data_IF_692484627722
#
_entry.id   IF_692484627722
#
_cell.length_a   1.000
_cell.length_b   1.000
_cell.length_c   1.000
_cell.angle_alpha   90.00
_cell.angle_beta   90.00
_cell.angle_gamma   90.00
#
_symmetry.space_group_name_H-M   'P 1'
#
loop_
_entity.id
_entity.type
_entity.pdbx_description
1 polymer ?
#
# COMPACT_ATOMS: atom_id res chain seq x y z
N UNK A 1 23.90 16.54 -49.85
CA UNK A 1 24.14 16.90 -48.55
C UNK A 1 23.57 15.83 -47.62
N UNK A 2 24.46 15.05 -46.42
CA UNK A 2 24.19 13.80 -45.82
C UNK A 2 23.20 14.11 -44.66
N UNK A 3 22.24 13.05 -45.05
CA UNK A 3 21.58 12.78 -43.31
C UNK A 3 22.59 12.32 -42.10
N UNK A 4 22.10 12.77 -40.50
CA UNK A 4 22.70 12.18 -39.85
C UNK A 4 21.48 11.92 -38.92
N UNK A 5 21.40 10.25 -38.81
CA UNK A 5 20.59 9.64 -37.68
C UNK A 5 21.23 9.91 -36.78
N UNK A 6 20.71 10.62 -35.47
CA UNK A 6 21.22 10.09 -34.27
C UNK A 6 20.20 9.50 -33.43
N UNK A 7 20.39 8.30 -33.74
CA UNK A 7 20.26 7.43 -32.25
C UNK A 7 20.83 7.54 -31.14
N UNK A 8 20.43 8.37 -30.29
CA UNK A 8 21.07 8.57 -28.87
C UNK A 8 20.05 7.33 -28.18
N UNK A 9 21.33 6.23 -28.12
CA UNK A 9 20.42 5.10 -27.16
C UNK A 9 20.33 5.48 -25.78
N UNK A 10 19.28 5.89 -24.84
CA UNK A 10 19.28 6.11 -23.56
C UNK A 10 20.28 5.14 -22.77
N UNK A 11 21.14 5.21 -21.88
CA UNK A 11 22.00 4.16 -21.20
C UNK A 11 20.64 3.68 -20.64
N UNK A 12 20.11 1.83 -20.66
CA UNK A 12 19.60 1.10 -19.59
C UNK A 12 19.91 1.64 -18.39
N UNK A 13 19.49 2.06 -17.74
CA UNK A 13 19.44 2.45 -15.70
C UNK A 13 19.32 0.72 -15.04
N UNK A 14 20.91 0.58 -15.06
CA UNK A 14 20.55 -0.63 -14.32
C UNK A 14 20.27 -0.35 -12.86
N UNK A 15 19.02 -0.56 -12.77
CA UNK A 15 18.59 -0.99 -11.17
C UNK A 15 18.98 -1.81 -10.51
N UNK A 16 20.16 -1.74 -9.66
CA UNK A 16 20.56 -2.45 -9.03
C UNK A 16 19.27 -3.21 -8.23
N UNK A 17 18.92 -4.28 -8.54
CA UNK A 17 17.50 -5.54 -7.93
C UNK A 17 17.65 -5.25 -6.04
N UNK A 18 17.56 -4.18 -5.39
CA UNK A 18 17.28 -4.65 -4.03
C UNK A 18 16.35 -5.42 -3.93
N UNK A 19 17.30 -6.69 -3.67
CA UNK A 19 16.59 -8.05 -3.25
C UNK A 19 15.82 -7.76 -1.55
N UNK A 20 14.32 -7.04 -1.58
CA UNK A 20 13.62 -6.88 -0.43
C UNK A 20 13.20 -8.92 -0.09
N UNK A 21 14.27 -8.58 1.13
CA UNK A 21 14.74 -9.97 1.89
C UNK A 21 12.54 -10.25 2.19
N UNK A 22 11.73 -11.56 2.14
CA UNK A 22 10.64 -12.01 2.45
C UNK A 22 10.36 -12.34 3.93
N UNK A 23 9.42 -11.79 4.32
CA UNK A 23 9.36 -12.77 5.48
C UNK A 23 8.73 -13.98 5.83
N UNK A 24 8.79 -14.56 6.83
CA UNK A 24 8.63 -16.13 6.78
C UNK A 24 7.09 -15.43 7.28
N UNK A 25 6.03 -17.20 7.16
CA UNK A 25 4.95 -17.36 7.88
C UNK A 25 5.41 -16.92 9.15
N UNK A 26 5.92 -17.84 9.75
CA UNK A 26 6.28 -18.23 11.28
C UNK A 26 6.55 -16.58 12.21
N UNK A 27 7.36 -16.01 11.44
CA UNK A 27 7.08 -14.39 11.63
C UNK A 27 6.25 -13.63 11.68
N UNK A 28 5.42 -13.92 10.42
CA UNK A 28 4.29 -12.99 10.73
C UNK A 28 3.33 -13.77 11.53
N UNK A 29 3.17 -15.29 11.76
CA UNK A 29 2.80 -15.71 12.54
C UNK A 29 3.24 -15.13 14.79
N UNK A 30 3.98 -15.75 14.51
CA UNK A 30 4.29 -14.79 15.72
C UNK A 30 4.19 -13.56 16.11
N UNK A 31 4.36 -12.68 15.06
CA UNK A 31 3.57 -10.96 15.40
C UNK A 31 2.88 -10.21 15.83
N UNK A 32 1.74 -11.40 15.21
CA UNK A 32 0.35 -11.28 15.22
C UNK A 32 -0.44 -11.87 16.66
N UNK A 33 0.40 -13.07 17.03
CA UNK A 33 0.11 -13.66 18.60
C UNK A 33 -1.07 -14.60 17.60
N UNK A 34 -0.28 -15.48 16.54
CA UNK A 34 -1.06 -16.36 15.85
C UNK A 34 -2.28 -15.95 15.44
N UNK A 35 -2.32 -14.19 14.75
CA UNK A 35 -3.63 -14.04 14.23
C UNK A 35 -5.13 -13.30 15.19
N UNK A 36 -4.47 -13.07 16.69
CA UNK A 36 -5.24 -12.49 17.74
C UNK A 36 -6.18 -11.97 17.25
N UNK A 37 -7.62 -11.99 17.91
CA UNK A 37 -8.88 -11.16 17.63
C UNK A 37 -8.26 -9.45 18.45
N UNK A 38 -7.77 -9.68 19.32
CA UNK A 38 -7.43 -8.55 20.02
C UNK A 38 -5.81 -7.46 18.88
N UNK A 39 -5.44 -7.94 17.98
CA UNK A 39 -4.45 -7.54 16.68
C UNK A 39 -5.59 -7.51 16.36
N UNK A 40 -6.79 -7.38 15.81
CA UNK A 40 -7.43 -7.57 14.75
C UNK A 40 -7.58 -5.94 14.83
N UNK A 41 -7.12 -4.92 13.76
CA UNK A 41 -7.29 -3.42 13.64
C UNK A 41 -8.55 -3.10 12.36
N UNK A 42 -8.37 -3.76 11.73
CA UNK A 42 -9.64 -3.85 10.45
C UNK A 42 -9.81 -4.74 9.87
N UNK A 43 -10.64 -5.13 9.15
CA UNK A 43 -11.84 -5.26 8.04
C UNK A 43 -11.85 -5.29 6.77
N UNK A 44 -11.26 -5.26 5.83
CA UNK A 44 -11.60 -4.49 4.51
C UNK A 44 -11.87 -5.71 3.03
N UNK A 45 -12.30 -4.97 2.24
CA UNK A 45 -12.70 -5.87 0.85
C UNK A 45 -11.90 -6.83 0.36
N UNK A 46 -10.51 -6.65 0.95
CA UNK A 46 -9.56 -7.60 0.63
C UNK A 46 -8.51 -8.21 1.12
N UNK A 47 -9.73 -8.13 2.84
CA UNK A 47 -8.78 -9.22 3.50
C UNK A 47 -8.71 -8.15 4.81
N UNK A 48 -8.20 -8.71 6.07
CA UNK A 48 -8.19 -8.88 7.38
C UNK A 48 -6.75 -7.71 7.73
N UNK A 49 -7.02 -7.09 8.50
CA UNK A 49 -5.48 -6.00 8.85
C UNK A 49 -4.85 -6.32 10.45
N UNK A 50 -3.92 -6.72 10.73
CA UNK A 50 -3.49 -7.25 12.30
C UNK A 50 -2.51 -6.27 12.13
N UNK A 51 -2.88 -5.95 13.60
CA UNK A 51 -1.45 -4.84 14.43
C UNK A 51 -0.17 -6.06 14.84
N UNK A 52 0.93 -6.02 14.28
CA UNK A 52 1.87 -6.80 14.64
C UNK A 52 3.22 -6.55 15.52
N UNK A 53 3.83 -6.67 16.11
CA UNK A 53 5.09 -6.37 16.99
C UNK A 53 6.15 -7.97 16.32
N UNK A 54 7.15 -7.15 15.78
CA UNK A 54 8.07 -8.55 15.67
C UNK A 54 9.26 -8.56 17.24
N UNK A 55 10.20 -9.96 16.83
CA UNK A 55 11.27 -9.59 17.83
C UNK A 55 11.74 -8.46 18.35
N UNK A 56 12.06 -8.09 17.35
CA UNK A 56 13.30 -6.18 17.19
C UNK A 56 12.39 -5.06 17.74
N UNK A 57 11.18 -5.17 18.37
CA UNK A 57 10.18 -3.99 18.90
C UNK A 57 9.34 -3.70 17.57
N UNK A 58 9.76 -3.94 16.30
CA UNK A 58 9.27 -3.00 15.39
C UNK A 58 7.51 -3.58 15.63
N UNK A 59 6.55 -1.97 15.59
CA UNK A 59 4.99 -2.40 15.22
C UNK A 59 4.72 -2.11 13.52
N UNK A 60 3.91 -2.90 13.17
CA UNK A 60 4.12 -2.86 11.76
C UNK A 60 2.47 -3.36 12.06
N UNK A 61 1.78 -3.12 10.53
CA UNK A 61 0.06 -3.60 10.10
C UNK A 61 0.02 -4.49 9.23
N UNK A 62 0.13 -5.66 9.35
CA UNK A 62 0.00 -7.30 8.07
C UNK A 62 -1.80 -7.34 8.00
N UNK A 63 -1.42 -6.83 6.21
CA UNK A 63 -2.55 -7.00 6.19
C UNK A 63 -2.45 -8.39 5.35
N UNK A 64 -3.21 -9.47 5.57
CA UNK A 64 -3.28 -10.54 5.86
C UNK A 64 -4.94 -10.95 4.03
N UNK A 65 -4.91 -11.33 2.95
CA UNK A 65 -5.62 -11.37 1.95
C UNK A 65 -6.55 -12.33 2.06
N UNK A 66 -7.80 -12.75 1.85
CA UNK A 66 -8.95 -13.32 1.45
C UNK A 66 -8.48 -13.59 -0.03
N UNK A 67 -8.18 -15.28 -0.26
CA UNK A 67 -7.74 -15.21 -1.66
C UNK A 67 -8.72 -17.06 -1.46
N UNK A 68 -9.09 -17.46 -2.57
CA UNK A 68 -9.70 -18.58 -3.05
C UNK A 68 -8.41 -18.55 -4.15
N UNK A 69 -7.94 -19.61 -3.75
CA UNK A 69 -6.83 -19.37 -4.13
C UNK A 69 -5.14 -20.10 -5.41
N UNK A 70 -6.34 -20.51 -6.36
CA UNK A 70 -5.94 -21.17 -7.75
C UNK A 70 -5.09 -20.28 -8.68
N UNK A 71 -5.65 -18.83 -8.77
CA UNK A 71 -4.67 -18.19 -10.17
C UNK A 71 -3.45 -17.49 -10.03
N UNK A 72 -3.96 -16.38 -8.92
CA UNK A 72 -3.16 -15.11 -8.67
C UNK A 72 -1.84 -15.10 -8.07
N UNK A 73 -0.85 -16.59 -7.85
CA UNK A 73 -0.01 -16.49 -7.24
C UNK A 73 1.14 -16.05 -8.23
N UNK A 74 1.65 -16.03 -9.10
CA UNK A 74 2.53 -15.95 -9.80
C UNK A 74 2.58 -14.32 -9.70
N UNK A 75 1.75 -13.80 -10.43
CA UNK A 75 1.47 -12.22 -10.30
C UNK A 75 1.30 -11.28 -9.10
N UNK A 76 1.10 -12.17 -7.66
CA UNK A 76 1.19 -11.60 -6.56
C UNK A 76 3.31 -11.07 -6.26
N UNK A 77 3.87 -11.85 -6.26
CA UNK A 77 4.97 -11.92 -6.12
C UNK A 77 5.68 -10.59 -6.46
N UNK A 78 5.81 -10.59 -7.78
CA UNK A 78 6.09 -9.46 -9.14
C UNK A 78 5.20 -7.85 -8.24
N UNK A 79 3.94 -8.27 -8.40
CA UNK A 79 3.49 -6.91 -7.62
C UNK A 79 4.02 -6.33 -6.34
N UNK A 80 3.97 -6.96 -5.61
CA UNK A 80 4.46 -6.91 -3.82
C UNK A 80 5.94 -6.41 -4.43
N UNK A 81 6.88 -6.97 -4.86
CA UNK A 81 8.06 -6.28 -5.52
C UNK A 81 7.75 -4.95 -5.74
N UNK A 82 7.15 -4.13 -6.79
CA UNK A 82 6.80 -3.18 -6.84
C UNK A 82 6.26 -2.35 -6.07
N UNK A 83 5.34 -2.77 -5.26
CA UNK A 83 4.38 -1.85 -3.98
C UNK A 83 5.53 -1.77 -2.90
N UNK A 84 6.51 -2.82 -2.80
CA UNK A 84 7.50 -2.39 -1.67
C UNK A 84 9.18 -1.39 -2.35
N UNK A 85 8.87 -1.11 -3.41
CA UNK A 85 10.03 -0.16 -4.04
C UNK A 85 9.02 0.89 -4.07
N UNK A 86 7.77 1.22 -4.06
CA UNK A 86 7.41 2.75 -4.10
C UNK A 86 7.39 3.36 -2.79
N UNK A 87 7.94 4.59 -2.47
CA UNK A 87 8.11 5.26 -1.57
C UNK A 87 8.11 6.99 -1.79
N UNK A 88 7.19 7.74 -0.41
CA UNK A 88 7.00 8.68 -0.66
C UNK A 88 6.44 9.08 0.75
N UNK A 89 6.74 10.22 0.85
CA UNK A 89 6.25 10.68 2.53
C UNK A 89 4.82 10.42 2.60
N UNK A 90 4.19 10.53 1.87
CA UNK A 90 2.90 10.48 2.30
C UNK A 90 1.71 9.27 1.72
N UNK A 91 2.91 8.62 1.55
CA UNK A 91 2.36 6.95 1.36
C UNK A 91 2.51 6.17 2.23
N UNK A 92 1.39 5.11 2.72
CA UNK A 92 1.96 4.33 3.75
C UNK A 92 2.85 3.15 3.15
N UNK A 93 3.66 2.87 3.77
CA UNK A 93 5.31 1.89 3.59
C UNK A 93 5.18 0.72 3.60
N UNK A 94 4.93 0.27 1.96
CA UNK A 94 4.84 -1.28 2.47
C UNK A 94 6.29 -1.70 2.39
N UNK A 95 6.77 -2.43 3.47
CA UNK A 95 8.17 -3.07 4.36
C UNK A 95 8.30 -3.85 3.34
N UNK A 96 7.41 -5.48 3.16
CA UNK A 96 7.75 -6.44 2.79
C UNK A 96 6.62 -7.35 2.74
N UNK A 97 6.62 -8.54 1.77
CA UNK A 97 5.57 -9.42 1.54
C UNK A 97 5.60 -10.78 2.54
N UNK A 98 4.77 -11.43 2.62
CA UNK A 98 4.79 -13.19 3.05
C UNK A 98 3.66 -13.68 2.06
N UNK A 99 4.22 -14.85 1.32
CA UNK A 99 3.86 -15.31 0.16
C UNK A 99 4.08 -16.40 0.10
N UNK A 100 2.55 -17.58 0.79
CA UNK A 100 3.12 -18.84 0.47
C UNK A 100 1.62 -19.69 -0.13
N UNK A 101 1.89 -21.27 0.11
CA UNK A 101 0.83 -21.68 -0.49
C UNK A 101 -0.52 -21.22 0.10
N UNK A 102 -0.95 -21.14 1.78
CA UNK A 102 -2.15 -20.89 2.79
C UNK A 102 -1.93 -19.43 2.95
N UNK A 103 -0.99 -18.45 2.96
CA UNK A 103 -1.13 -16.89 3.16
C UNK A 103 -0.23 -15.97 2.16
N UNK A 104 -1.21 -14.85 1.70
CA UNK A 104 -1.12 -13.71 0.85
C UNK A 104 -0.71 -13.03 2.02
N UNK A 105 0.30 -11.80 2.75
CA UNK A 105 -0.13 -10.94 3.39
C UNK A 105 1.44 -9.74 3.13
N UNK A 106 0.84 -8.88 3.05
CA UNK A 106 1.59 -7.23 3.30
C UNK A 106 1.76 -6.81 4.55
N UNK A 107 3.37 -6.53 4.80
CA UNK A 107 3.62 -6.23 5.81
C UNK A 107 3.90 -4.72 5.67
N UNK A 108 3.16 -3.72 6.52
CA UNK A 108 3.16 -2.33 6.42
C UNK A 108 3.42 -1.43 7.56
N UNK A 109 4.43 -0.13 7.61
CA UNK A 109 4.27 0.50 8.45
C UNK A 109 3.21 0.77 9.40
N UNK A 110 2.81 1.14 10.94
CA UNK A 110 1.86 1.14 11.35
C UNK A 110 1.16 2.38 11.62
N UNK A 111 0.61 2.94 11.36
CA UNK A 111 -0.13 4.17 11.33
C UNK A 111 -1.02 4.30 12.95
N UNK A 112 -0.25 5.28 14.04
CA UNK A 112 -0.88 4.92 15.04
C UNK A 112 -2.11 5.53 15.57
N UNK A 113 -2.30 6.79 14.41
CA UNK A 113 -3.42 7.51 14.96
C UNK A 113 -4.47 7.01 14.23
N UNK A 114 -4.57 6.45 13.59
CA UNK A 114 -5.35 5.41 12.76
C UNK A 114 -6.04 6.10 11.58
N UNK A 115 -7.48 5.72 10.97
CA UNK A 115 -7.69 6.65 9.80
C UNK A 115 -8.58 7.94 9.68
N UNK A 116 -8.76 8.41 9.12
CA UNK A 116 -9.24 9.91 8.75
C UNK A 116 -10.74 9.87 9.05
N UNK A 117 -11.30 8.51 8.65
CA UNK A 117 -13.04 8.80 8.94
C UNK A 117 -13.36 8.48 10.08
N UNK A 118 -12.22 8.26 11.23
CA UNK A 118 -12.37 8.18 12.79
C UNK A 118 -12.39 9.66 13.54
N UNK A 119 -11.60 10.62 12.63
CA UNK A 119 -10.66 12.19 13.00
C UNK A 119 -12.40 12.71 12.36
N UNK A 120 -13.00 12.74 11.38
CA UNK A 120 -14.46 12.64 10.23
C UNK A 120 -15.16 13.05 11.25
N UNK A 121 -15.22 11.56 11.90
CA UNK A 121 -17.21 10.67 12.77
C UNK A 121 -17.41 11.23 14.09
N UNK A 122 -16.28 11.02 14.63
CA UNK A 122 -16.38 11.15 16.18
C UNK A 122 -16.30 12.54 16.82
N UNK A 123 -17.01 12.55 17.70
CA UNK A 123 -17.26 13.97 18.69
C UNK A 123 -16.09 14.52 19.21
N UNK A 124 -15.29 13.13 19.33
CA UNK A 124 -14.40 13.22 20.33
C UNK A 124 -12.44 13.91 19.59
N UNK A 125 -12.91 13.71 18.16
CA UNK A 125 -12.05 14.29 17.07
C UNK A 125 -12.22 15.35 17.09
N UNK A 126 -11.62 16.60 16.11
CA UNK A 126 -11.50 17.72 15.59
C UNK A 126 -10.23 18.23 15.06
N UNK A 127 -10.48 18.17 13.56
CA UNK A 127 -9.86 18.74 12.67
C UNK A 127 -9.87 20.41 12.99
N UNK A 128 -9.07 20.97 12.85
CA UNK A 128 -9.35 22.37 12.85
C UNK A 128 -9.04 22.54 10.97
N UNK A 129 -9.61 23.97 10.83
CA UNK A 129 -9.24 24.17 9.26
C UNK A 129 -7.73 24.10 8.62
N UNK A 130 -6.92 24.72 9.50
CA UNK A 130 -5.46 24.18 9.10
C UNK A 130 -5.15 22.64 8.63
N UNK A 131 -5.11 21.95 9.71
CA UNK A 131 -5.00 20.32 9.54
C UNK A 131 -5.52 20.11 8.27
N UNK A 132 -7.13 20.31 8.26
CA UNK A 132 -7.57 19.75 7.13
C UNK A 132 -7.10 20.12 5.91
N UNK A 133 -6.38 21.28 5.65
CA UNK A 133 -5.85 21.52 4.97
C UNK A 133 -4.50 21.11 4.60
N UNK A 134 -3.43 20.95 5.76
CA UNK A 134 -2.58 19.82 5.31
C UNK A 134 -2.70 18.37 5.04
N UNK A 135 -3.89 17.90 5.11
CA UNK A 135 -4.07 16.51 5.05
C UNK A 135 -4.71 16.55 3.69
N UNK A 136 -5.34 17.23 2.89
CA UNK A 136 -5.28 17.44 1.69
C UNK A 136 -4.20 18.03 1.21
N UNK A 137 -3.28 18.52 1.39
CA UNK A 137 -1.86 18.59 0.82
C UNK A 137 -1.31 17.56 0.62
N UNK A 138 -0.96 16.43 1.53
CA UNK A 138 -0.30 15.27 1.88
C UNK A 138 -1.00 14.03 0.56
N UNK A 139 -2.18 14.20 0.84
CA UNK A 139 -3.08 13.29 0.03
C UNK A 139 -2.63 13.66 -1.40
N UNK A 140 -3.40 14.88 -1.90
CA UNK A 140 -2.41 15.30 -3.14
C UNK A 140 -1.43 15.20 -3.46
N UNK A 141 -0.26 15.34 -2.92
CA UNK A 141 1.09 15.02 -2.97
C UNK A 141 1.23 13.39 -3.10
N UNK A 142 0.67 12.79 -2.75
CA UNK A 142 0.69 11.29 -2.68
C UNK A 142 0.00 10.65 -4.48
N UNK A 143 -1.07 11.23 -4.43
CA UNK A 143 -1.89 11.16 -5.76
C UNK A 143 -0.92 11.70 -6.82
N UNK A 144 -0.12 12.71 -6.72
CA UNK A 144 0.15 13.57 -7.73
C UNK A 144 2.11 12.44 -7.98
N UNK A 145 2.51 12.10 -7.08
CA UNK A 145 3.50 10.98 -6.94
C UNK A 145 3.22 9.27 -7.50
N UNK A 146 1.67 8.75 -6.96
CA UNK A 146 1.55 7.89 -7.90
C UNK A 146 1.23 7.65 -9.33
N UNK A 147 0.64 8.78 -9.67
CA UNK A 147 0.21 9.14 -11.09
C UNK A 147 1.47 9.56 -12.16
N UNK A 148 2.54 10.70 -11.38
CA UNK A 148 3.51 10.80 -12.13
C UNK A 148 5.12 10.70 -11.83
N UNK A 149 5.17 10.20 -10.69
CA UNK A 149 6.45 9.85 -9.86
C UNK A 149 6.88 8.27 -10.39
N UNK A 150 6.42 7.82 -11.04
CA UNK A 150 6.88 6.27 -10.99
C UNK A 150 6.60 5.79 -12.59
N UNK A 151 7.33 5.43 -13.50
CA UNK A 151 7.55 5.29 -15.18
C UNK A 151 6.51 4.17 -15.29
N UNK A 152 5.31 3.73 -14.98
CA UNK A 152 3.71 3.80 -15.07
C UNK A 152 2.77 3.80 -14.35
N UNK A 153 1.61 4.66 -14.81
CA UNK A 153 0.89 5.42 -13.40
C UNK A 153 0.07 4.41 -12.92
N UNK A 154 0.24 5.02 -11.36
CA UNK A 154 -0.51 3.94 -10.71
C UNK A 154 -1.97 4.53 -10.35
N UNK A 155 -3.00 4.55 -10.42
CA UNK A 155 -4.44 4.46 -10.41
C UNK A 155 -4.76 3.48 -8.72
N UNK A 156 -5.03 4.83 -7.82
CA UNK A 156 -5.46 3.93 -6.36
C UNK A 156 -6.97 3.33 -6.86
N UNK A 157 -8.09 3.53 -7.36
CA UNK A 157 -9.30 2.97 -7.38
C UNK A 157 -10.02 2.52 -6.01
N UNK A 158 -9.62 3.15 -4.92
CA UNK A 158 -10.47 2.99 -3.85
C UNK A 158 -9.95 4.47 -2.74
N UNK A 159 -10.01 5.48 -3.39
CA UNK A 159 -9.32 6.69 -2.24
C UNK A 159 -10.48 7.24 -1.62
N UNK A 160 -10.42 6.72 -0.40
CA UNK A 160 -11.66 7.29 0.76
C UNK A 160 -11.37 7.30 2.01
N UNK A 161 -11.85 8.36 3.21
CA UNK A 161 -11.64 8.94 4.87
C UNK A 161 -10.35 7.52 5.56
N UNK A 162 -11.36 6.41 4.95
CA UNK A 162 -10.29 5.00 5.85
C UNK A 162 -9.02 4.77 5.28
N UNK A 163 -8.63 5.04 4.15
CA UNK A 163 -7.44 4.57 3.07
C UNK A 163 -6.52 5.90 3.47
N UNK A 164 -6.79 6.76 4.39
CA UNK A 164 -6.04 7.63 4.46
C UNK A 164 -5.54 7.90 6.27
N UNK A 165 -4.48 7.10 6.67
CA UNK A 165 -4.17 7.07 7.45
C UNK A 165 -3.18 8.32 8.39
N UNK A 166 -2.61 8.61 9.58
CA UNK A 166 -2.33 9.62 10.25
C UNK A 166 -1.39 8.77 11.06
N UNK A 167 -0.24 8.95 11.07
CA UNK A 167 1.48 8.56 11.57
C UNK A 167 0.98 9.62 12.75
N UNK A 168 2.26 9.31 13.66
CA UNK A 168 2.85 9.71 15.44
C UNK A 168 2.39 11.35 14.90
N UNK A 169 3.00 12.31 14.18
CA UNK A 169 2.86 13.49 13.96
C UNK A 169 1.73 14.07 13.31
N UNK A 170 0.68 13.28 12.99
CA UNK A 170 -0.49 13.56 12.17
C UNK A 170 -0.33 14.18 10.84
N UNK A 171 0.90 13.49 10.04
CA UNK A 171 0.86 13.53 8.49
C UNK A 171 0.03 12.33 8.36
N UNK A 172 -0.95 12.47 6.61
CA UNK A 172 -1.82 11.95 6.32
C UNK A 172 -0.90 10.67 5.54
N UNK A 173 -1.47 9.51 5.13
CA UNK A 173 -0.57 8.17 4.43
C UNK A 173 -2.01 8.41 3.74
N UNK A 174 -1.43 8.07 2.66
CA UNK A 174 -2.18 7.06 1.46
C UNK A 174 -2.24 5.51 1.60
N UNK A 175 -2.93 5.02 1.71
CA UNK A 175 -3.02 3.43 2.34
C UNK A 175 -3.32 3.03 0.75
N UNK A 176 -3.36 1.24 1.03
CA UNK A 176 -4.15 0.74 -0.58
C UNK A 176 -3.74 0.66 -1.67
N UNK A 177 -3.24 1.11 -1.81
CA UNK A 177 -2.64 1.55 -3.81
C UNK A 177 -2.41 0.72 -4.23
N UNK A 178 -2.81 0.63 -5.46
CA UNK A 178 -2.68 -0.52 -6.39
C UNK A 178 -2.84 -2.42 -5.83
N UNK A 179 -3.20 -2.22 -4.81
CA UNK A 179 -3.62 -3.84 -3.95
C UNK A 179 -4.86 -4.44 -5.16
N UNK A 180 -5.74 -3.61 -5.66
CA UNK A 180 -6.60 -4.16 -6.94
C UNK A 180 -6.00 -4.57 -8.01
N UNK A 181 -4.35 -4.21 -8.22
CA UNK A 181 -4.08 -4.82 -9.32
C UNK A 181 -3.07 -5.64 -9.06
N UNK A 182 -3.19 -6.50 -7.44
CA UNK A 182 -2.44 -7.92 -7.12
C UNK A 182 -2.92 -9.17 -7.78
N UNK A 183 -4.36 -8.68 -8.39
CA UNK A 183 -4.71 -10.22 -8.43
C UNK A 183 -5.37 -9.56 -9.88
N UNK A 184 -5.09 -9.32 -10.68
CA UNK A 184 -5.41 -9.12 -12.15
C UNK A 184 -4.24 -9.59 -12.79
N UNK A 185 -4.64 -10.09 -13.54
CA UNK A 185 -3.23 -10.52 -14.58
C UNK A 185 -2.82 -9.72 -16.04
N UNK A 186 -4.19 -8.67 -16.06
CA UNK A 186 -3.79 -7.47 -17.17
C UNK A 186 -2.73 -6.44 -16.79
N UNK A 187 -1.74 -6.23 -17.59
CA UNK A 187 -1.13 -4.81 -17.65
C UNK A 187 -1.66 -4.14 -18.01
N UNK A 188 -2.76 -4.49 -18.92
CA UNK A 188 -3.66 -3.05 -19.86
C UNK A 188 -5.06 -2.95 -19.97
N UNK A 189 -5.74 -2.09 -19.32
CA UNK A 189 -6.69 -2.30 -19.04
C UNK A 189 -7.68 -3.01 -17.73
N UNK A 190 -9.05 -3.01 -17.31
CA UNK A 190 -9.79 -1.09 -16.85
C UNK A 190 -10.62 -2.00 -16.04
N UNK A 191 -11.08 -1.16 -14.53
CA UNK A 191 -11.86 -1.75 -14.36
C UNK A 191 -13.29 -0.17 -14.61
N UNK A 192 -13.73 -0.51 -15.76
CA UNK A 192 -14.79 -0.04 -16.60
C UNK A 192 -15.94 -0.46 -15.49
N UNK A 193 -16.71 0.34 -14.76
CA UNK A 193 -17.94 0.29 -13.93
C UNK A 193 -17.55 -0.63 -12.52
N UNK A 194 -17.44 0.39 -11.80
CA UNK A 194 -18.81 0.67 -10.45
C UNK A 194 -18.71 2.01 -10.11
N UNK A 195 -20.10 2.41 -9.93
CA UNK A 195 -19.87 3.92 -9.20
C UNK A 195 -19.66 4.11 -7.92
N UNK A 196 -19.48 5.56 -8.38
CA UNK A 196 -19.03 6.54 -7.01
C UNK A 196 -20.47 6.72 -6.33
N UNK A 197 -20.34 6.46 -5.09
CA UNK A 197 -21.40 6.46 -4.25
C UNK A 197 -21.69 7.73 -4.33
N UNK A 198 -23.14 8.01 -4.27
CA UNK A 198 -23.24 9.81 -4.05
C UNK A 198 -23.85 9.30 -2.56
#
# INVERSE_FOLDING_TARGET
MRCHNRNTLLPAQSTSLITIKRISYYEVLNATNKFDEENLIGIGNFGSVYRGIFLDGMIVAIKVFNLDLEGANKSFDTKCHILCNIRHRNLVKVITSCSNLDLKALVLEYMPNGNLNKWLSSSNYFLNIVQRLEIMIDVTSALEYLHHGYPSPIVHCDLKPSNILMDEDMVAHVADFGIAKLFTEDQRISLTKMLGTI
#
